data_IF_879266177387
#
_entry.id   IF_879266177387
#
_cell.length_a   1.000
_cell.length_b   1.000
_cell.length_c   1.000
_cell.angle_alpha   90.00
_cell.angle_beta   90.00
_cell.angle_gamma   90.00
#
_symmetry.space_group_name_H-M   'P 1'
#
loop_
_entity.id
_entity.type
_entity.pdbx_description
1 polymer ?
#
# COMPACT_ATOMS: atom_id res chain seq x y z
N UNK A 1 -0.90 35.70 -4.33
CA UNK A 1 0.14 35.43 -5.30
C UNK A 1 -0.37 34.53 -6.22
N UNK A 2 -0.41 34.47 -7.43
CA UNK A 2 -0.97 33.84 -8.29
C UNK A 2 -0.48 32.88 -8.86
N UNK A 3 -0.40 31.73 -8.97
CA UNK A 3 0.07 30.40 -9.12
C UNK A 3 0.82 30.52 -10.55
N UNK A 4 0.33 31.34 -11.63
CA UNK A 4 0.87 32.14 -13.13
C UNK A 4 2.33 32.53 -12.62
N UNK A 5 2.13 33.61 -11.46
CA UNK A 5 3.25 34.05 -11.46
C UNK A 5 4.96 33.45 -10.76
N UNK A 6 4.02 32.25 -10.40
CA UNK A 6 5.39 31.15 -9.41
C UNK A 6 5.79 30.72 -10.83
N UNK A 7 4.71 29.84 -11.32
CA UNK A 7 5.47 28.86 -12.59
C UNK A 7 6.09 30.11 -13.36
N UNK A 8 5.67 31.31 -13.48
CA UNK A 8 6.85 32.46 -14.74
C UNK A 8 8.10 32.36 -14.35
N UNK A 9 7.91 32.34 -12.63
CA UNK A 9 9.11 32.61 -11.96
C UNK A 9 10.12 31.23 -12.27
N UNK A 10 9.39 30.32 -12.06
CA UNK A 10 10.27 29.25 -11.51
C UNK A 10 10.52 28.33 -13.00
N UNK A 11 9.81 29.10 -14.83
CA UNK A 11 10.58 28.50 -15.84
C UNK A 11 11.78 29.70 -16.30
N UNK A 12 11.53 30.78 -15.67
CA UNK A 12 12.72 32.06 -16.36
C UNK A 12 14.22 31.28 -15.49
N UNK A 13 14.02 30.68 -14.42
CA UNK A 13 15.51 30.29 -13.68
C UNK A 13 15.40 28.51 -13.99
N UNK A 14 14.94 28.02 -14.99
CA UNK A 14 15.01 26.57 -15.55
C UNK A 14 16.61 25.94 -14.90
N UNK A 15 17.88 26.71 -15.43
CA UNK A 15 18.95 26.56 -15.08
C UNK A 15 19.67 26.03 -13.48
N UNK A 16 18.52 26.54 -12.49
CA UNK A 16 18.65 26.34 -11.04
C UNK A 16 16.98 24.70 -10.28
N UNK A 17 16.24 24.97 -11.25
CA UNK A 17 15.39 24.26 -10.97
C UNK A 17 15.60 22.59 -11.02
N UNK A 18 15.93 22.56 -12.55
CA UNK A 18 16.51 21.44 -13.49
C UNK A 18 17.73 20.79 -12.96
N UNK A 19 18.48 21.28 -12.69
CA UNK A 19 19.59 20.48 -11.73
C UNK A 19 19.20 20.12 -10.58
N UNK A 20 18.28 20.65 -10.02
CA UNK A 20 18.13 20.21 -8.15
C UNK A 20 16.98 19.23 -8.30
N UNK A 21 16.43 19.44 -9.55
CA UNK A 21 15.25 18.20 -9.45
C UNK A 21 15.97 17.07 -10.24
N UNK A 22 16.99 16.77 -10.83
CA UNK A 22 17.65 15.73 -12.08
C UNK A 22 18.75 15.15 -10.58
N UNK A 23 19.15 16.16 -9.27
CA UNK A 23 19.86 15.11 -8.67
C UNK A 23 18.77 14.63 -7.36
N UNK A 24 17.72 15.27 -7.42
CA UNK A 24 16.66 14.83 -6.62
C UNK A 24 16.27 13.03 -7.28
N UNK A 25 15.73 13.02 -8.49
CA UNK A 25 15.64 12.11 -9.38
C UNK A 25 16.78 10.82 -9.15
N UNK A 26 18.41 11.57 -9.37
CA UNK A 26 19.12 10.70 -9.18
C UNK A 26 19.17 10.03 -8.06
N UNK A 27 19.30 10.81 -6.75
CA UNK A 27 19.26 10.27 -5.57
C UNK A 27 18.31 8.92 -5.13
N UNK A 28 17.07 9.20 -5.81
CA UNK A 28 15.64 8.24 -5.86
C UNK A 28 15.86 6.98 -5.91
N UNK A 29 16.26 7.32 -7.24
CA UNK A 29 16.62 6.40 -8.38
C UNK A 29 18.13 5.38 -7.55
N UNK A 30 19.03 5.79 -6.93
CA UNK A 30 19.70 5.00 -6.55
C UNK A 30 19.48 4.46 -5.46
N UNK A 31 19.22 4.60 -4.31
CA UNK A 31 18.40 4.68 -3.64
C UNK A 31 17.13 3.19 -3.88
N UNK A 32 15.80 3.53 -4.91
CA UNK A 32 15.11 2.96 -5.50
C UNK A 32 15.86 1.26 -5.94
N UNK A 33 18.00 1.52 -6.45
CA UNK A 33 18.16 0.43 -6.79
C UNK A 33 19.02 -0.53 -5.55
N UNK A 34 18.73 -0.12 -4.67
CA UNK A 34 19.73 -0.72 -3.52
C UNK A 34 18.50 -1.45 -2.79
N UNK A 35 17.10 -1.26 -2.98
CA UNK A 35 16.17 -2.07 -2.29
C UNK A 35 16.43 -3.94 -3.03
N UNK A 36 16.28 -4.50 -2.03
CA UNK A 36 16.28 -5.84 -2.08
C UNK A 36 15.10 -6.12 -3.13
N UNK A 37 14.96 -7.57 -3.99
CA UNK A 37 13.48 -7.27 -4.70
C UNK A 37 13.02 -8.36 -3.77
N UNK A 38 11.27 -7.86 -3.54
CA UNK A 38 10.86 -8.60 -2.21
C UNK A 38 9.97 -9.39 -3.52
N UNK A 39 9.85 -10.72 -3.29
CA UNK A 39 9.10 -11.73 -3.67
C UNK A 39 7.82 -12.19 -2.95
N UNK A 40 6.72 -12.54 -3.91
CA UNK A 40 5.42 -12.58 -3.31
C UNK A 40 4.85 -13.74 -3.92
N UNK A 41 4.35 -14.62 -3.33
CA UNK A 41 3.72 -15.70 -3.34
C UNK A 41 2.34 -15.91 -2.96
N UNK A 42 1.43 -16.67 -3.84
CA UNK A 42 0.19 -16.50 -3.71
C UNK A 42 -0.03 -17.96 -3.71
N UNK A 43 -0.80 -18.67 -2.51
CA UNK A 43 -1.01 -20.12 -2.68
C UNK A 43 -2.94 -19.66 -2.31
N UNK A 44 -3.48 -21.02 -2.54
CA UNK A 44 -5.04 -20.55 -2.25
C UNK A 44 -5.64 -22.15 -1.98
N UNK A 45 -6.30 -22.53 -0.95
CA UNK A 45 -6.67 -23.80 -0.81
C UNK A 45 -8.60 -23.93 -0.39
N UNK A 46 -9.10 -24.50 -0.89
CA UNK A 46 -10.59 -24.72 -0.67
C UNK A 46 -11.16 -25.34 0.22
N UNK A 47 -12.11 -25.00 1.44
CA UNK A 47 -12.45 -26.17 2.43
C UNK A 47 -13.75 -26.72 1.62
N UNK A 48 -13.62 -27.97 1.50
CA UNK A 48 -14.81 -29.08 1.28
C UNK A 48 -15.32 -29.97 2.47
N UNK A 49 -16.65 -30.02 2.39
CA UNK A 49 -17.60 -31.10 2.89
C UNK A 49 -16.96 -32.39 3.07
N UNK A 50 -17.03 -33.21 3.76
CA UNK A 50 -16.89 -34.47 4.29
C UNK A 50 -17.27 -35.51 2.38
N UNK A 51 -16.41 -36.28 1.86
CA UNK A 51 -16.43 -37.41 0.95
C UNK A 51 -17.12 -38.07 1.75
N UNK A 52 -17.27 -38.63 2.63
CA UNK A 52 -18.03 -39.65 2.77
C UNK A 52 -19.17 -39.11 3.73
N UNK A 53 -20.54 -39.65 3.67
CA UNK A 53 -21.98 -39.30 4.73
C UNK A 53 -22.17 -40.65 5.37
N UNK A 54 -23.25 -41.02 6.51
CA UNK A 54 -23.78 -41.99 6.83
C UNK A 54 -25.08 -42.24 5.74
N UNK A 55 -25.04 -43.46 4.92
CA UNK A 55 -25.72 -43.83 4.67
C UNK A 55 -27.38 -44.07 5.13
N UNK A 56 -28.18 -44.52 4.14
CA UNK A 56 -29.76 -44.74 4.62
C UNK A 56 -29.55 -45.88 5.90
N UNK A 57 -29.40 -47.15 5.68
CA UNK A 57 -28.71 -48.42 6.20
C UNK A 57 -27.88 -48.30 7.16
N UNK A 58 -27.98 -48.85 8.58
CA UNK A 58 -27.25 -48.82 9.61
C UNK A 58 -25.82 -49.40 9.51
N UNK A 59 -24.46 -48.67 9.32
CA UNK A 59 -23.47 -48.84 8.83
C UNK A 59 -23.24 -48.91 7.44
N UNK A 60 -24.02 -48.39 6.43
CA UNK A 60 -24.01 -47.81 5.66
C UNK A 60 -23.02 -46.30 5.14
N UNK A 61 -22.03 -46.22 4.41
CA UNK A 61 -21.42 -45.19 4.16
C UNK A 61 -21.62 -44.96 2.20
N UNK A 62 -21.77 -44.07 2.54
CA UNK A 62 -22.20 -43.16 0.82
C UNK A 62 -21.31 -42.45 0.49
N UNK A 63 -20.07 -42.31 -0.73
CA UNK A 63 -19.18 -41.39 -1.01
C UNK A 63 -20.71 -40.08 -1.97
N UNK A 64 -19.57 -39.00 -1.26
CA UNK A 64 -20.79 -37.77 -2.00
C UNK A 64 -19.44 -37.08 -2.72
N UNK A 65 -19.85 -36.38 -3.15
CA UNK A 65 -19.14 -35.37 -3.89
C UNK A 65 -18.61 -33.80 -3.28
N UNK A 66 -17.61 -33.69 -2.76
CA UNK A 66 -17.33 -32.79 -1.72
C UNK A 66 -17.62 -31.26 -2.22
N UNK A 67 -17.57 -30.73 -3.33
CA UNK A 67 -18.18 -29.74 -3.85
C UNK A 67 -19.52 -29.23 -4.41
N UNK A 68 -20.12 -30.30 -3.68
CA UNK A 68 -21.75 -30.08 -3.67
C UNK A 68 -22.04 -29.43 -1.91
N UNK A 69 -20.98 -30.03 -1.43
CA UNK A 69 -21.41 -29.57 0.15
C UNK A 69 -20.67 -27.56 0.58
N UNK A 70 -20.66 -27.02 -0.68
CA UNK A 70 -20.14 -25.55 -0.41
C UNK A 70 -20.56 -24.27 0.19
N UNK A 71 -21.63 -24.99 1.28
CA UNK A 71 -22.66 -24.27 2.27
C UNK A 71 -22.17 -23.02 3.17
N UNK A 72 -22.81 -22.47 3.32
CA UNK A 72 -22.34 -21.32 3.96
C UNK A 72 -22.26 -21.69 5.65
N UNK A 73 -22.07 -22.61 6.26
CA UNK A 73 -21.07 -23.68 7.00
C UNK A 73 -19.95 -22.95 7.05
N UNK A 74 -19.47 -23.51 5.59
CA UNK A 74 -17.82 -23.62 5.01
C UNK A 74 -17.08 -22.36 5.53
N UNK A 75 -18.28 -20.66 4.92
CA UNK A 75 -17.85 -19.58 4.90
C UNK A 75 -17.49 -19.13 6.23
N UNK A 76 -18.03 -19.67 7.64
CA UNK A 76 -17.95 -19.63 9.04
C UNK A 76 -17.02 -20.00 9.20
N UNK A 77 -16.56 -21.13 8.65
CA UNK A 77 -15.10 -21.97 9.25
C UNK A 77 -14.07 -21.05 8.47
N UNK A 78 -14.04 -20.88 7.35
CA UNK A 78 -13.16 -19.97 6.74
C UNK A 78 -12.82 -18.74 7.49
N UNK A 79 -13.73 -18.11 7.91
CA UNK A 79 -13.74 -16.69 9.14
C UNK A 79 -12.64 -17.09 9.93
N UNK A 80 -12.94 -18.22 10.76
CA UNK A 80 -12.15 -18.95 12.41
C UNK A 80 -11.05 -19.16 11.80
N UNK A 81 -10.38 -19.93 10.54
CA UNK A 81 -9.41 -20.17 10.01
C UNK A 81 -8.41 -18.86 9.76
N UNK A 82 -9.11 -18.43 8.85
CA UNK A 82 -8.34 -16.78 8.82
C UNK A 82 -7.99 -16.30 10.33
N UNK A 83 -8.48 -16.07 11.27
CA UNK A 83 -7.94 -15.26 12.89
C UNK A 83 -7.09 -16.57 13.29
N UNK A 84 -7.53 -17.62 13.04
CA UNK A 84 -6.37 -18.61 13.50
C UNK A 84 -4.93 -18.91 12.88
N UNK A 85 -5.01 -18.93 11.53
CA UNK A 85 -4.00 -18.43 10.59
C UNK A 85 -3.23 -17.15 10.74
N UNK A 86 -3.90 -16.23 11.25
CA UNK A 86 -2.68 -14.57 11.27
C UNK A 86 -2.69 -14.85 12.95
N UNK A 87 -2.86 -15.30 13.60
CA UNK A 87 -2.45 -15.75 14.90
C UNK A 87 -1.25 -15.44 15.16
N UNK A 88 -0.28 -15.20 16.36
CA UNK A 88 1.01 -15.18 16.81
C UNK A 88 1.51 -16.55 17.07
N UNK A 89 0.82 -17.26 17.70
CA UNK A 89 1.28 -18.81 17.19
C UNK A 89 1.56 -19.56 15.93
N UNK A 90 0.56 -19.12 15.13
CA UNK A 90 0.91 -19.75 13.65
C UNK A 90 2.27 -19.25 13.23
N UNK A 91 2.49 -17.85 13.25
CA UNK A 91 3.65 -17.00 13.02
C UNK A 91 4.88 -17.22 13.86
N UNK A 92 4.79 -18.31 15.12
CA UNK A 92 5.37 -18.49 16.29
C UNK A 92 6.50 -20.05 15.47
N UNK A 93 5.19 -20.45 15.53
CA UNK A 93 5.16 -21.71 14.23
C UNK A 93 6.14 -21.82 13.01
N UNK A 94 5.98 -20.95 12.24
CA UNK A 94 7.10 -20.66 10.86
C UNK A 94 8.48 -20.40 11.09
N UNK A 95 8.64 -19.65 12.18
CA UNK A 95 9.97 -18.80 12.94
C UNK A 95 10.69 -20.19 13.14
N UNK A 96 10.14 -20.97 14.17
CA UNK A 96 10.77 -22.02 14.51
C UNK A 96 10.92 -23.10 13.59
N UNK A 97 10.50 -22.98 12.11
CA UNK A 97 10.55 -24.06 11.31
C UNK A 97 11.39 -23.36 10.20
N UNK A 98 12.17 -22.30 10.72
CA UNK A 98 12.90 -21.02 9.66
C UNK A 98 11.77 -20.25 8.75
N UNK A 99 11.00 -20.30 8.17
CA UNK A 99 10.14 -20.05 7.13
C UNK A 99 9.75 -18.52 7.32
N UNK A 100 9.53 -17.67 6.65
CA UNK A 100 8.82 -16.23 6.30
C UNK A 100 7.80 -16.31 7.44
N UNK A 101 7.63 -15.21 7.93
CA UNK A 101 6.39 -14.60 8.71
C UNK A 101 5.68 -13.87 8.25
N UNK A 102 6.25 -13.23 7.55
CA UNK A 102 5.30 -12.27 6.79
C UNK A 102 4.21 -12.81 5.92
N UNK A 103 3.05 -13.28 6.21
CA UNK A 103 2.17 -13.15 4.78
C UNK A 103 0.93 -12.92 5.53
N UNK A 104 0.02 -12.58 5.09
CA UNK A 104 -1.61 -12.00 4.91
C UNK A 104 -2.35 -13.43 4.68
N UNK A 105 -3.36 -13.24 5.26
CA UNK A 105 -4.47 -14.14 5.00
C UNK A 105 -5.77 -13.72 4.65
N UNK A 106 -6.24 -14.43 3.79
CA UNK A 106 -7.74 -13.93 2.86
C UNK A 106 -8.60 -15.04 2.77
N UNK A 107 -9.73 -14.35 2.60
CA UNK A 107 -10.84 -15.49 2.57
C UNK A 107 -12.10 -15.15 1.43
N UNK A 108 -12.31 -15.85 0.42
CA UNK A 108 -13.30 -15.77 -0.29
C UNK A 108 -14.43 -17.04 -0.46
N UNK A 109 -15.69 -17.21 0.32
CA UNK A 109 -16.05 -17.90 0.72
C UNK A 109 -16.15 -18.87 1.59
N UNK A 110 -15.62 -20.32 0.64
CA UNK A 110 -15.12 -21.37 1.21
C UNK A 110 -13.44 -21.84 0.91
N UNK A 111 -13.25 -20.70 0.08
CA UNK A 111 -11.69 -20.74 -0.47
C UNK A 111 -10.72 -19.53 0.54
N UNK A 112 -9.25 -20.10 1.10
CA UNK A 112 -8.63 -19.37 2.04
C UNK A 112 -7.41 -19.03 0.45
N UNK A 113 -7.09 -17.59 0.68
CA UNK A 113 -5.77 -17.43 -0.03
C UNK A 113 -4.34 -16.76 0.89
N UNK A 114 -3.44 -17.31 0.61
CA UNK A 114 -2.39 -17.04 1.07
C UNK A 114 -1.50 -15.98 0.56
N UNK A 115 -0.85 -15.06 0.95
CA UNK A 115 0.01 -13.86 0.51
C UNK A 115 1.12 -14.03 0.66
N UNK A 116 2.48 -15.38 0.59
CA UNK A 116 3.41 -14.71 1.62
C UNK A 116 4.21 -13.60 0.77
N UNK A 117 4.84 -12.70 1.73
CA UNK A 117 6.48 -11.68 0.82
C UNK A 117 7.65 -12.22 1.32
N UNK A 118 8.46 -11.97 1.16
CA UNK A 118 9.84 -12.46 1.55
C UNK A 118 10.91 -11.77 0.88
N UNK A 119 12.34 -12.07 0.99
CA UNK A 119 13.95 -11.92 -0.03
C UNK A 119 14.15 -12.79 -0.81
N UNK A 120 13.66 -14.33 -0.39
CA UNK A 120 13.94 -15.09 -0.50
C UNK A 120 12.96 -15.80 -1.16
N UNK A 121 13.21 -16.19 -3.06
CA UNK A 121 11.97 -17.25 -3.74
C UNK A 121 11.67 -18.24 -2.65
N UNK A 122 12.49 -19.08 -3.07
CA UNK A 122 12.94 -20.28 -2.31
C UNK A 122 11.89 -20.53 -0.98
N UNK A 123 12.65 -19.67 0.08
CA UNK A 123 11.97 -19.29 1.53
C UNK A 123 10.18 -19.45 1.40
N UNK A 124 9.83 -18.18 0.38
CA UNK A 124 8.28 -17.71 0.15
C UNK A 124 7.48 -18.33 -0.27
N UNK A 125 7.92 -19.46 -1.28
CA UNK A 125 7.65 -20.63 -1.78
C UNK A 125 7.37 -21.91 -0.79
N UNK A 126 7.99 -22.28 -0.30
CA UNK A 126 8.40 -23.02 0.83
C UNK A 126 7.53 -23.06 2.28
N UNK A 127 7.10 -21.30 2.69
CA UNK A 127 6.35 -21.03 3.22
C UNK A 127 4.91 -21.31 3.52
N UNK A 128 4.55 -21.00 1.37
CA UNK A 128 3.18 -20.53 1.11
C UNK A 128 2.53 -22.64 1.26
N UNK A 129 3.50 -23.40 0.87
CA UNK A 129 3.31 -24.45 0.79
C UNK A 129 3.02 -25.12 2.48
N UNK A 130 3.88 -24.70 3.47
CA UNK A 130 3.62 -24.80 4.77
C UNK A 130 2.25 -24.44 5.63
N UNK A 131 2.13 -22.88 5.09
CA UNK A 131 0.81 -22.84 5.34
C UNK A 131 -0.50 -23.15 4.55
N UNK A 132 -0.54 -24.06 3.98
CA UNK A 132 -1.62 -24.83 3.55
C UNK A 132 -1.59 -25.81 4.21
N UNK A 133 -0.21 -26.69 4.62
CA UNK A 133 -0.65 -27.92 5.60
C UNK A 133 -0.73 -27.73 6.71
N UNK A 134 -0.46 -26.30 7.60
CA UNK A 134 -0.72 -26.21 8.75
C UNK A 134 -2.34 -26.11 8.90
N UNK A 135 -2.56 -24.56 7.70
CA UNK A 135 -4.10 -24.75 7.60
C UNK A 135 -4.91 -26.51 8.00
N UNK A 136 -4.42 -27.76 7.38
CA UNK A 136 -5.09 -28.73 7.43
C UNK A 136 -5.01 -28.82 8.81
N UNK A 137 -3.79 -29.12 9.59
CA UNK A 137 -3.70 -29.54 10.81
C UNK A 137 -4.45 -28.73 11.43
N UNK A 138 -4.59 -27.29 11.83
CA UNK A 138 -4.88 -26.74 12.31
C UNK A 138 -6.86 -26.85 12.65
N UNK A 139 -7.27 -27.12 11.27
CA UNK A 139 -8.66 -27.28 10.83
C UNK A 139 -8.79 -28.62 11.79
N UNK A 140 -7.75 -29.58 11.71
CA UNK A 140 -8.15 -30.71 11.91
C UNK A 140 -7.92 -30.87 13.65
N UNK A 141 -7.89 -30.17 14.50
CA UNK A 141 -7.22 -29.80 15.98
C UNK A 141 -8.61 -29.10 15.94
N UNK A 142 -9.16 -27.90 15.11
CA UNK A 142 -10.28 -27.66 15.61
C UNK A 142 -11.48 -28.45 15.79
N UNK A 143 -11.70 -29.10 14.65
CA UNK A 143 -12.37 -29.96 14.73
C UNK A 143 -12.51 -31.40 15.19
N UNK A 144 -11.18 -31.97 16.03
CA UNK A 144 -11.27 -32.43 17.04
C UNK A 144 -11.55 -31.95 18.57
N UNK A 145 -11.36 -30.64 18.94
CA UNK A 145 -11.82 -30.08 20.19
C UNK A 145 -13.46 -30.04 19.79
N UNK A 146 -13.92 -30.17 18.79
CA UNK A 146 -16.07 -30.25 18.57
C UNK A 146 -16.19 -31.98 18.38
N UNK A 147 -15.15 -32.59 18.99
CA UNK A 147 -15.77 -34.06 19.06
C UNK A 147 -16.40 -34.47 17.38
N UNK A 148 -15.94 -34.10 16.25
CA UNK A 148 -16.36 -34.54 15.05
C UNK A 148 -15.97 -35.40 14.31
N UNK A 149 -16.78 -36.53 13.86
CA UNK A 149 -16.21 -37.78 13.44
C UNK A 149 -15.38 -37.48 12.10
N UNK A 150 -14.44 -38.24 12.27
CA UNK A 150 -12.90 -38.82 12.06
C UNK A 150 -13.88 -38.76 9.97
N UNK A 151 -14.64 -39.50 9.65
CA UNK A 151 -15.48 -39.56 8.66
C UNK A 151 -15.94 -38.91 7.98
N UNK A 152 -16.91 -37.99 8.78
CA UNK A 152 -17.54 -36.87 8.27
C UNK A 152 -17.00 -34.92 8.25
N UNK A 153 -15.60 -34.79 8.35
CA UNK A 153 -14.61 -33.69 8.49
C UNK A 153 -14.68 -32.76 7.32
N UNK A 154 -14.62 -31.37 7.42
CA UNK A 154 -14.18 -30.69 6.52
C UNK A 154 -13.00 -31.03 6.18
N UNK A 155 -12.39 -30.82 5.02
CA UNK A 155 -11.04 -31.23 4.34
C UNK A 155 -10.71 -29.73 3.87
N UNK A 156 -9.14 -29.21 4.10
CA UNK A 156 -8.24 -28.74 3.02
C UNK A 156 -7.53 -29.40 1.81
N UNK A 157 -8.53 -28.78 0.89
CA UNK A 157 -7.82 -28.79 -1.03
C UNK A 157 -6.92 -27.38 -1.26
N UNK A 158 -5.68 -28.22 -1.45
CA UNK A 158 -4.73 -27.15 -2.65
C UNK A 158 -5.83 -27.20 -3.69
N UNK A 159 -5.94 -25.76 -4.07
CA UNK A 159 -6.41 -25.19 -5.32
C UNK A 159 -5.32 -24.94 -6.46
N UNK A 160 -4.85 -23.86 -6.02
CA UNK A 160 -3.32 -23.25 -6.82
C UNK A 160 -1.94 -24.43 -6.20
N UNK A 161 -1.03 -24.87 -6.52
CA UNK A 161 0.51 -24.96 -6.45
C UNK A 161 0.74 -23.07 -6.43
N UNK A 162 1.61 -22.65 -5.39
CA UNK A 162 2.43 -21.25 -4.92
C UNK A 162 3.38 -21.44 -6.95
N UNK A 163 2.47 -20.22 -7.42
CA UNK A 163 3.28 -19.56 -7.98
C UNK A 163 3.96 -18.30 -7.47
N UNK A 164 5.43 -18.52 -7.82
CA UNK A 164 6.10 -16.98 -7.67
C UNK A 164 5.71 -16.06 -8.41
N UNK A 165 5.20 -14.61 -8.19
CA UNK A 165 5.04 -13.91 -9.34
C UNK A 165 6.04 -13.04 -8.72
N UNK A 166 7.00 -12.24 -10.01
CA UNK A 166 8.06 -11.41 -9.89
C UNK A 166 7.46 -10.10 -9.24
N UNK A 167 7.65 -9.58 -7.83
CA UNK A 167 8.22 -8.57 -8.25
C UNK A 167 6.85 -7.39 -8.04
N UNK A 168 6.29 -7.10 -6.67
CA UNK A 168 6.00 -6.05 -6.22
C UNK A 168 6.78 -5.49 -6.33
N UNK A 169 8.00 -4.41 -7.19
CA UNK A 169 8.58 -3.09 -6.62
C UNK A 169 7.68 -1.82 -6.23
N UNK A 170 6.76 -1.38 -6.18
CA UNK A 170 5.86 -0.65 -5.65
C UNK A 170 6.55 0.63 -5.02
N UNK A 171 7.78 0.02 -3.96
CA UNK A 171 8.21 0.45 -3.29
C UNK A 171 9.65 1.54 -3.79
N UNK A 172 9.99 1.25 -5.00
CA UNK A 172 11.13 2.00 -5.44
C UNK A 172 10.62 2.79 -6.57
N UNK A 173 9.97 2.39 -7.25
CA UNK A 173 8.54 3.71 -7.59
C UNK A 173 7.96 4.95 -6.84
N UNK A 174 7.70 4.71 -5.42
CA UNK A 174 7.38 5.16 -4.64
C UNK A 174 8.30 6.54 -4.43
N UNK A 175 9.18 5.39 -3.68
CA UNK A 175 10.58 6.38 -3.38
C UNK A 175 11.59 7.41 -4.38
N UNK A 176 11.41 7.01 -6.06
CA UNK A 176 11.22 8.04 -6.91
C UNK A 176 10.38 9.06 -7.06
N UNK A 177 9.02 8.96 -6.80
CA UNK A 177 8.24 10.06 -6.44
C UNK A 177 7.81 11.04 -5.65
N UNK A 178 8.55 10.21 -4.50
CA UNK A 178 8.78 11.20 -3.35
C UNK A 178 9.92 12.34 -3.37
N UNK A 179 11.50 11.37 -3.58
CA UNK A 179 12.21 12.18 -4.08
C UNK A 179 12.02 12.89 -5.32
N UNK A 180 10.85 12.64 -6.32
CA UNK A 180 10.46 13.64 -7.26
C UNK A 180 9.67 15.23 -6.71
N UNK A 181 8.80 14.69 -5.95
CA UNK A 181 8.15 15.70 -5.50
C UNK A 181 8.89 16.59 -3.69
N UNK A 182 10.13 15.97 -3.31
CA UNK A 182 10.93 16.55 -2.70
C UNK A 182 11.81 17.71 -3.09
N UNK A 183 12.22 17.18 -4.46
CA UNK A 183 12.97 17.65 -5.40
C UNK A 183 12.12 18.79 -6.42
N UNK A 184 11.00 18.86 -6.65
CA UNK A 184 9.85 20.26 -7.13
C UNK A 184 10.07 21.39 -5.69
N UNK A 185 9.49 20.70 -4.88
CA UNK A 185 9.77 22.08 -3.72
C UNK A 185 11.29 22.36 -3.43
N UNK A 186 11.83 21.88 -2.87
CA UNK A 186 13.37 22.34 -2.86
C UNK A 186 13.98 23.20 -4.01
N UNK A 187 13.73 22.67 -5.48
CA UNK A 187 13.83 23.40 -6.71
C UNK A 187 12.97 24.47 -6.80
N UNK A 188 11.79 24.73 -6.35
CA UNK A 188 10.99 26.13 -6.49
C UNK A 188 11.71 26.47 -5.39
N UNK A 189 11.99 26.25 -4.20
CA UNK A 189 11.79 27.41 -3.15
C UNK A 189 13.55 27.73 -3.46
N UNK A 190 14.30 27.15 -4.17
CA UNK A 190 15.76 27.69 -4.35
C UNK A 190 15.21 28.50 -5.72
N UNK A 191 14.67 28.42 -6.39
CA UNK A 191 14.42 29.31 -7.34
C UNK A 191 14.04 30.68 -6.86
N UNK A 192 12.81 30.67 -6.29
CA UNK A 192 12.26 32.00 -5.66
C UNK A 192 13.50 32.75 -4.46
N UNK A 193 14.18 31.78 -4.17
CA UNK A 193 15.29 32.39 -2.92
C UNK A 193 16.60 32.94 -4.06
N UNK A 194 16.90 32.45 -5.12
CA UNK A 194 17.89 33.05 -5.89
C UNK A 194 17.28 34.36 -6.57
N UNK A 195 15.77 34.48 -6.82
CA UNK A 195 15.35 35.77 -7.76
C UNK A 195 15.27 36.83 -6.79
N UNK A 196 14.62 36.60 -5.28
CA UNK A 196 14.86 37.60 -4.54
C UNK A 196 16.24 38.33 -4.15
N UNK A 197 17.30 36.81 -3.89
CA UNK A 197 18.93 37.55 -3.75
C UNK A 197 19.00 38.62 -4.98
N UNK A 198 18.46 38.37 -6.14
CA UNK A 198 19.29 38.71 -6.86
C UNK A 198 18.30 40.14 -6.96
N UNK A 199 17.14 40.46 -7.06
CA UNK A 199 16.88 41.75 -7.06
C UNK A 199 16.37 42.56 -5.91
N UNK A 200 17.03 42.30 -4.82
CA UNK A 200 17.56 42.68 -3.53
C UNK A 200 18.80 43.52 -3.87
N UNK A 201 19.63 42.46 -4.60
CA UNK A 201 21.22 42.67 -5.10
C UNK A 201 21.27 44.22 -6.12
N UNK A 202 20.24 43.92 -7.19
CA UNK A 202 20.45 45.13 -8.07
C UNK A 202 19.69 46.08 -7.31
N UNK A 203 18.88 46.49 -6.61
CA UNK A 203 18.43 47.28 -5.95
C UNK A 203 19.42 48.17 -5.27
N UNK A 204 19.94 47.61 -4.48
CA UNK A 204 21.02 47.66 -3.82
C UNK A 204 22.43 48.96 -4.31
N UNK A 205 22.61 48.38 -5.70
CA UNK A 205 23.23 48.69 -6.98
C UNK A 205 22.74 50.49 -7.42
N UNK A 206 21.52 49.67 -7.49
CA UNK A 206 21.16 51.19 -8.17
C UNK A 206 20.90 52.18 -6.96
N UNK A 207 20.50 51.81 -5.72
CA UNK A 207 20.76 52.85 -4.88
C UNK A 207 22.19 53.37 -4.76
N UNK A 208 23.01 52.56 -4.90
CA UNK A 208 24.59 53.57 -4.65
C UNK A 208 25.01 54.36 -5.94
N UNK A 209 24.48 53.69 -7.23
CA UNK A 209 24.55 54.77 -8.36
C UNK A 209 23.61 56.28 -8.34
N UNK A 210 22.37 56.53 -7.32
CA UNK A 210 21.80 57.40 -7.50
C UNK A 210 22.39 58.44 -6.09
N UNK A 211 22.81 57.67 -4.81
CA UNK A 211 23.51 58.24 -4.32
C UNK A 211 24.91 58.83 -4.85
N UNK A 212 25.62 58.62 -5.48
CA UNK A 212 27.16 58.94 -6.14
C UNK A 212 26.18 60.19 -7.43
N UNK A 213 25.24 60.09 -8.06
CA UNK A 213 24.72 61.02 -8.90
C UNK A 213 24.37 62.25 -8.40
N UNK A 214 23.58 61.92 -6.76
CA UNK A 214 23.13 63.30 -6.21
C UNK A 214 24.05 64.02 -5.35
N UNK A 215 25.63 63.46 -5.01
CA UNK A 215 26.32 63.93 -4.13
C UNK A 215 27.51 65.13 -5.53
N UNK A 216 27.41 64.41 -7.41
CA UNK A 216 28.05 64.94 -7.94
C UNK A 216 27.45 66.42 -8.46
N UNK A 217 25.56 66.20 -8.34
CA UNK A 217 24.80 66.91 -8.34
C UNK A 217 24.74 68.16 -7.43
N UNK A 218 24.89 68.00 -6.63
CA UNK A 218 25.67 68.99 -5.51
C UNK A 218 26.55 69.74 -5.73
N UNK A 219 26.81 70.03 -7.31
CA UNK A 219 28.07 71.18 -7.78
C UNK A 219 28.15 72.03 -7.01
N UNK A 220 29.12 72.62 -5.92
CA UNK A 220 29.92 73.59 -5.13
C UNK A 220 29.29 75.07 -5.63
N UNK A 221 28.17 75.50 -5.42
CA UNK A 221 27.86 76.87 -5.48
C UNK A 221 29.00 77.97 -4.83
N UNK A 222 29.58 78.43 -5.69
CA UNK A 222 30.57 79.28 -4.12
C UNK A 222 29.74 80.65 -4.02
N UNK A 223 29.79 80.44 -2.90
CA UNK A 223 29.30 81.66 -1.68
C UNK A 223 28.35 83.01 -2.41
N UNK A 224 27.12 82.98 -1.88
CA UNK A 224 26.33 84.33 -1.76
C UNK A 224 26.25 84.52 -0.17
N UNK A 225 26.73 85.02 0.12
CA UNK A 225 27.12 86.14 1.53
C UNK A 225 26.02 86.81 2.28
N UNK A 226 25.13 85.99 3.02
CA UNK A 226 24.01 87.07 3.51
C UNK A 226 24.13 86.59 5.36
N UNK A 227 23.88 87.74 5.64
CA UNK A 227 24.02 88.75 6.80
C UNK A 227 23.51 87.72 7.95
N UNK A 228 23.88 87.84 9.38
CA UNK A 228 23.12 87.63 10.94
C UNK A 228 22.15 88.60 10.98
N UNK A 229 20.90 87.45 11.24
CA UNK A 229 19.63 88.11 11.72
C UNK A 229 19.43 87.86 13.16
N UNK A 230 19.72 88.68 14.17
CA UNK A 230 20.07 88.45 15.60
C UNK A 230 18.75 88.79 16.07
N UNK A 231 17.81 87.73 17.16
CA UNK A 231 16.47 88.27 17.76
C UNK A 231 15.80 87.22 17.35
N UNK A 232 14.94 86.18 18.40
CA UNK A 232 14.55 86.52 20.04
C UNK A 232 14.19 85.16 20.24
N UNK A 233 13.71 84.72 21.50
CA UNK A 233 13.43 83.71 22.02
C UNK A 233 12.08 83.15 22.24
N UNK A 234 11.39 81.89 21.82
CA UNK A 234 10.08 81.64 22.31
C UNK A 234 10.09 80.45 23.28
N UNK A 235 9.82 80.67 24.47
CA UNK A 235 8.93 79.79 25.67
C UNK A 235 8.33 78.45 25.18
N UNK A 236 8.32 77.41 25.78
CA UNK A 236 7.04 77.30 26.22
C UNK A 236 5.75 76.08 25.42
N UNK A 237 6.47 74.56 25.80
CA UNK A 237 5.66 73.78 24.98
C UNK A 237 5.85 72.30 25.21
N UNK A 238 5.12 72.12 26.47
CA UNK A 238 5.14 70.70 27.24
C UNK A 238 4.12 69.71 26.48
N UNK A 239 4.54 68.47 26.33
CA UNK A 239 3.98 67.18 25.98
C UNK A 239 4.84 65.80 26.51
N UNK A 240 4.60 65.46 27.66
CA UNK A 240 3.62 64.39 28.24
C UNK A 240 3.60 63.18 27.54
N UNK A 241 3.66 61.97 28.32
CA UNK A 241 3.51 60.19 28.07
C UNK A 241 4.55 59.55 27.42
N UNK A 242 5.00 58.87 27.23
CA UNK A 242 5.34 57.94 28.57
C UNK A 242 4.33 56.81 29.04
N UNK A 243 4.44 56.23 27.74
CA UNK A 243 3.60 54.46 27.94
C UNK A 243 4.45 53.62 27.65
N UNK A 244 5.29 52.75 28.42
CA UNK A 244 6.30 52.07 28.37
C UNK A 244 5.30 50.43 29.00
N UNK A 245 4.77 50.09 27.82
CA UNK A 245 4.15 48.57 27.87
C UNK A 245 5.34 47.56 28.10
N UNK A 246 4.99 47.27 29.67
CA UNK A 246 5.85 45.73 30.28
C UNK A 246 5.57 44.49 29.21
N UNK A 247 6.36 44.23 28.86
CA UNK A 247 6.27 42.61 28.62
C UNK A 247 6.29 41.53 29.68
N UNK A 248 4.53 41.28 29.85
CA UNK A 248 4.27 40.51 30.80
C UNK A 248 4.52 39.03 30.30
N UNK A 249 5.64 38.65 31.26
CA UNK A 249 6.02 37.29 31.54
C UNK A 249 4.77 36.52 32.22
N UNK A 250 4.14 35.35 31.58
CA UNK A 250 3.12 34.92 31.53
C UNK A 250 3.40 32.86 31.06
N UNK A 251 3.58 32.56 32.35
CA UNK A 251 3.59 30.76 31.90
C UNK A 251 2.47 30.56 31.13
N UNK A 252 2.60 29.37 29.73
CA UNK A 252 1.87 29.14 29.18
C UNK A 252 2.18 27.29 30.21
N UNK A 253 0.83 27.48 30.86
CA UNK A 253 0.45 26.01 31.53
C UNK A 253 -0.12 25.71 29.81
N UNK A 254 1.02 24.11 29.50
CA UNK A 254 1.01 23.54 28.85
C UNK A 254 -0.55 22.45 29.15
N UNK A 255 -1.65 22.85 28.78
CA UNK A 255 -3.13 22.17 28.39
C UNK A 255 -2.54 21.38 27.75
N UNK A 256 -2.70 19.76 28.23
CA UNK A 256 -2.70 18.88 27.23
C UNK A 256 -3.89 18.71 26.55
N UNK A 257 -4.11 18.51 25.19
CA UNK A 257 -5.29 18.02 24.73
C UNK A 257 -6.27 16.91 25.05
N UNK A 258 -7.44 17.83 25.30
CA UNK A 258 -8.31 16.89 25.73
C UNK A 258 -8.57 15.56 25.04
N UNK A 259 -8.57 14.52 25.19
CA UNK A 259 -8.62 12.89 24.52
C UNK A 259 -10.03 13.22 23.72
N UNK A 260 -10.37 12.91 22.67
CA UNK A 260 -11.52 12.47 21.78
C UNK A 260 -12.37 12.07 22.58
N UNK A 261 -13.80 12.76 23.12
CA UNK A 261 -14.33 12.10 23.59
C UNK A 261 -15.76 11.47 22.58
N UNK A 262 -15.14 9.75 22.02
CA UNK A 262 -16.37 8.81 21.49
C UNK A 262 -16.87 7.93 22.26
N UNK A 263 -16.41 7.62 23.46
CA UNK A 263 -16.90 6.93 24.25
C UNK A 263 -18.60 7.54 24.80
N UNK A 264 -19.34 7.71 24.14
CA UNK A 264 -20.58 8.06 24.30
C UNK A 264 -21.71 6.46 23.41
N UNK A 265 -22.02 5.92 24.53
CA UNK A 265 -22.82 4.88 23.31
C UNK A 265 -24.12 5.48 23.67
N UNK A 266 -24.03 5.62 22.16
CA UNK A 266 -26.08 6.02 21.78
C UNK A 266 -26.43 4.66 21.46
N UNK A 267 -27.32 4.30 22.21
CA UNK A 267 -28.07 2.90 21.83
C UNK A 267 -29.22 3.11 21.07
N UNK A 268 -29.70 2.81 19.39
CA UNK A 268 -31.01 3.31 18.99
C UNK A 268 -32.04 2.16 19.30
N UNK A 269 -32.85 3.14 20.34
CA UNK A 269 -34.42 2.61 20.25
C UNK A 269 -35.12 1.74 18.95
N UNK A 270 -35.18 1.16 19.23
CA UNK A 270 -36.89 0.28 18.84
C UNK A 270 -37.73 1.57 18.16
N UNK A 271 -37.60 1.26 16.84
CA UNK A 271 -38.85 1.48 15.95
C UNK A 271 -39.23 0.72 14.66
N UNK A 272 -40.35 0.19 14.82
CA UNK A 272 -41.29 -0.52 14.19
C UNK A 272 -41.10 0.12 12.79
N UNK A 273 -40.65 -0.38 11.68
CA UNK A 273 -41.13 -0.32 10.36
C UNK A 273 -41.28 -1.30 9.83
N UNK A 274 -42.60 -1.33 8.85
CA UNK A 274 -43.08 -2.52 8.54
C UNK A 274 -42.51 -2.92 7.30
N UNK A 275 -42.39 -4.41 7.18
CA UNK A 275 -41.99 -5.52 5.99
C UNK A 275 -42.21 -4.57 4.31
N UNK A 276 -41.26 -4.48 4.04
CA UNK A 276 -41.30 -4.86 2.62
C UNK A 276 -40.94 -5.50 1.69
N UNK A 277 -41.61 -6.76 1.28
CA UNK A 277 -40.55 -7.69 0.02
C UNK A 277 -40.64 -6.88 -0.90
N UNK A 278 -39.03 -7.22 -1.44
CA UNK A 278 -39.11 -6.62 -2.92
C UNK A 278 -39.07 -7.94 -3.75
N UNK A 279 -40.31 -7.74 -5.13
CA UNK A 279 -40.90 -8.95 -5.71
C UNK A 279 -39.58 -9.47 -6.68
N UNK A 280 -39.64 -10.15 -6.38
CA UNK A 280 -38.16 -11.18 -7.49
C UNK A 280 -38.54 -11.30 -8.68
N UNK A 281 -39.01 -10.31 -9.62
CA UNK A 281 -39.46 -10.49 -11.02
C UNK A 281 -39.02 -9.95 -11.92
N UNK A 282 -37.54 -9.66 -12.18
CA UNK A 282 -37.65 -8.38 -13.27
C UNK A 282 -35.85 -8.23 -13.92
N UNK A 283 -35.44 -9.94 -13.97
CA UNK A 283 -33.94 -9.17 -15.05
C UNK A 283 -33.95 -10.55 -16.04
N UNK A 284 -34.74 -11.34 -16.31
CA UNK A 284 -34.18 -12.25 -17.43
C UNK A 284 -35.05 -12.07 -18.91
N UNK A 285 -34.38 -11.34 -19.74
CA UNK A 285 -34.61 -10.95 -21.32
C UNK A 285 -33.47 -9.96 -22.05
N UNK A 286 -32.84 -11.01 -22.80
CA UNK A 286 -32.09 -10.61 -23.99
C UNK A 286 -30.71 -9.92 -23.74
N UNK A 287 -29.54 -10.44 -24.10
CA UNK A 287 -28.94 -10.50 -25.13
C UNK A 287 -27.83 -11.40 -25.64
N UNK A 288 -28.42 -11.63 -26.66
CA UNK A 288 -27.93 -13.12 -27.20
C UNK A 288 -26.49 -12.63 -28.15
N UNK A 289 -25.27 -13.79 -27.64
CA UNK A 289 -24.34 -13.76 -28.68
C UNK A 289 -24.37 -14.23 -30.17
N UNK A 290 -24.24 -13.63 -31.14
CA UNK A 290 -23.65 -13.73 -32.64
C UNK A 290 -22.87 -14.90 -32.38
N UNK A 291 -23.13 -16.34 -33.25
CA UNK A 291 -22.36 -17.43 -33.52
C UNK A 291 -21.69 -16.97 -35.00
N UNK A 292 -20.19 -16.99 -34.74
CA UNK A 292 -19.60 -16.83 -35.67
C UNK A 292 -19.39 -18.29 -36.53
N UNK A 293 -19.68 -18.54 -38.27
CA UNK A 293 -19.93 -19.10 -38.61
C UNK A 293 -19.18 -20.77 -38.92
N UNK A 294 -19.52 -21.71 -38.92
CA UNK A 294 -18.78 -23.00 -39.30
C UNK A 294 -18.38 -22.67 -40.81
N UNK A 295 -17.16 -22.89 -40.60
CA UNK A 295 -16.09 -23.69 -41.95
C UNK A 295 -16.19 -24.71 -41.74
N UNK A 296 -16.47 -25.01 -42.73
CA UNK A 296 -16.61 -26.37 -44.06
C UNK A 296 -15.48 -26.61 -44.44
N UNK A 297 -14.30 -27.81 -43.69
CA UNK A 297 -13.12 -28.20 -43.77
C UNK A 297 -13.19 -29.87 -44.26
N UNK A 298 -13.49 -30.37 -45.06
CA UNK A 298 -13.30 -31.63 -45.58
C UNK A 298 -11.80 -32.20 -45.36
N UNK A 299 -11.42 -33.04 -44.64
CA UNK A 299 -9.73 -33.91 -44.57
C UNK A 299 -9.99 -34.82 -44.19
N UNK A 300 -10.34 -36.17 -44.22
CA UNK A 300 -9.65 -37.04 -44.77
C UNK A 300 -8.23 -37.23 -44.86
N UNK A 301 -7.82 -38.05 -44.20
CA UNK A 301 -6.57 -39.05 -43.86
C UNK A 301 -7.26 -40.57 -42.44
N UNK A 302 -7.15 -40.89 -43.19
CA UNK A 302 -6.25 -42.36 -43.42
C UNK A 302 -5.52 -42.99 -42.56
N UNK A 303 -5.65 -43.75 -41.84
CA UNK A 303 -5.14 -45.06 -41.87
C UNK A 303 -3.41 -44.91 -41.41
N UNK A 304 -3.08 -44.68 -39.61
CA UNK A 304 -1.49 -45.90 -39.75
C UNK A 304 -1.36 -46.36 -38.23
N UNK A 305 -1.26 -47.58 -38.07
CA UNK A 305 -1.25 -48.66 -37.78
C UNK A 305 -0.82 -48.06 -35.68
N UNK A 306 -1.40 -49.36 -34.86
CA UNK A 306 -0.40 -49.38 -33.37
C UNK A 306 1.01 -49.65 -33.80
N UNK A 307 1.55 -48.99 -33.02
CA UNK A 307 3.14 -49.98 -32.32
C UNK A 307 3.05 -50.71 -31.13
N UNK A 308 3.06 -51.79 -31.45
CA UNK A 308 3.65 -52.97 -30.51
C UNK A 308 5.00 -52.12 -29.96
N UNK A 309 5.68 -51.83 -29.10
CA UNK A 309 7.40 -52.54 -28.79
C UNK A 309 6.80 -53.02 -27.28
N UNK A 310 6.70 -54.40 -27.60
CA UNK A 310 7.44 -54.95 -26.09
C UNK A 310 8.95 -54.81 -25.74
N UNK A 311 9.38 -54.85 -24.63
CA UNK A 311 10.89 -55.55 -24.00
C UNK A 311 11.06 -55.32 -22.79
N UNK A 312 10.53 -56.62 -22.13
CA UNK A 312 11.83 -57.25 -21.23
C UNK A 312 11.85 -56.30 -20.29
N UNK A 313 11.62 -57.08 -18.54
CA UNK A 313 12.45 -57.55 -18.26
C UNK A 313 14.06 -57.22 -17.89
N UNK A 314 13.85 -56.95 -16.83
CA UNK A 314 14.88 -57.44 -15.51
C UNK A 314 14.91 -57.42 -14.19
N UNK A 315 15.17 -58.59 -13.40
CA UNK A 315 15.73 -58.41 -12.21
C UNK A 315 16.07 -58.07 -11.25
N UNK A 316 15.78 -58.34 -9.79
CA UNK A 316 16.40 -59.62 -9.09
C UNK A 316 17.83 -59.27 -8.42
N UNK A 317 17.20 -58.95 -7.01
CA UNK A 317 18.18 -59.49 -6.11
C UNK A 317 17.57 -58.80 -4.60
N UNK A 318 17.27 -59.08 -3.87
CA UNK A 318 17.99 -60.74 -2.59
C UNK A 318 18.76 -60.27 -2.17
N UNK A 319 18.96 -60.56 -0.95
CA UNK A 319 20.33 -60.73 0.26
C UNK A 319 20.74 -59.61 0.60
N UNK A 320 21.07 -58.91 1.97
CA UNK A 320 21.05 -60.03 3.13
C UNK A 320 21.56 -58.74 4.39
N UNK A 321 20.63 -59.42 5.72
CA UNK A 321 21.45 -59.78 6.47
C UNK A 321 22.01 -58.69 7.29
N UNK A 322 22.66 -58.34 8.50
CA UNK A 322 22.98 -58.35 9.24
C UNK A 322 22.38 -57.17 10.33
N UNK A 323 22.40 -56.78 11.64
CA UNK A 323 22.67 -58.01 12.66
C UNK A 323 22.24 -57.61 14.36
#
# INVERSE_FOLDING_TARGET
MDVWTLLRTTLRRWYVFVPVLVVALALGYTAARDLPPVYVTQSSAILTGPALIPGDEEGEIDEINPFLSLGGSLTTTTAAMVVLMDSEPTRYELDEAGLETEYEVDRVDAVLYFDVEGLDEVAVTETANELVRIADVKLAELQEAADSDPDTRIQVVPLTSPQVALEGSTGGVQLIAVAGVVGLVLGSGLAVALDGFLTWRRRRAEEATLASESVSAVGWSPADERDPVEGDPVEGGQVEGGQVEGGQVGGDVVELPEAPTWAAAEEPRDEDAPATEPDATERARHVAPESPEATDATHDQADAEPSEHDHLASSGRRTTEHG
#
